data_IF_508571066285
#
_entry.id   IF_508571066285
#
_cell.length_a   1.000
_cell.length_b   1.000
_cell.length_c   1.000
_cell.angle_alpha   90.00
_cell.angle_beta   90.00
_cell.angle_gamma   90.00
#
_symmetry.space_group_name_H-M   'P 1'
#
loop_
_entity.id
_entity.type
_entity.pdbx_description
1 polymer ?
#
# COMPACT_ATOMS: atom_id res chain seq x y z
N UNK A 1 -12.70 10.77 20.51
CA UNK A 1 -11.73 9.70 20.11
C UNK A 1 -10.55 10.26 19.94
N UNK A 2 -9.41 10.17 21.00
CA UNK A 2 -8.24 11.29 21.42
C UNK A 2 -7.36 10.61 19.59
N UNK A 3 -7.67 11.42 19.06
CA UNK A 3 -6.56 10.94 17.96
C UNK A 3 -5.07 11.51 17.83
N UNK A 4 -4.39 11.14 18.54
CA UNK A 4 -2.71 11.37 18.68
C UNK A 4 -2.30 13.15 18.69
N UNK A 5 -3.36 13.72 19.19
CA UNK A 5 -3.24 15.13 19.90
C UNK A 5 -2.84 15.00 21.18
N UNK A 6 -1.51 15.30 21.65
CA UNK A 6 -1.21 15.10 23.24
C UNK A 6 -1.52 16.69 22.83
N UNK A 7 -2.56 17.02 23.96
CA UNK A 7 -2.18 18.26 25.17
C UNK A 7 -1.24 18.79 25.51
N UNK A 8 -1.02 20.24 25.44
CA UNK A 8 0.26 20.58 26.04
C UNK A 8 0.81 20.09 27.46
N UNK A 9 -0.76 20.38 28.26
CA UNK A 9 -0.34 19.71 29.61
C UNK A 9 -0.21 18.24 29.93
N UNK A 10 -0.37 17.48 29.09
CA UNK A 10 -0.11 15.92 29.48
C UNK A 10 1.00 15.20 29.64
N UNK A 11 1.75 14.66 30.38
CA UNK A 11 2.48 13.98 31.16
C UNK A 11 3.11 13.29 30.22
N UNK A 12 2.46 12.40 29.05
CA UNK A 12 3.21 11.26 28.76
C UNK A 12 2.12 11.28 27.30
N UNK A 13 2.63 11.16 26.98
CA UNK A 13 2.08 10.09 24.59
C UNK A 13 1.22 8.88 24.86
N UNK A 14 0.29 8.81 24.08
CA UNK A 14 -0.80 7.77 23.82
C UNK A 14 0.19 6.89 23.14
N UNK A 15 -0.23 5.50 23.50
CA UNK A 15 0.65 4.30 22.82
C UNK A 15 -0.14 4.26 21.04
N UNK A 16 1.42 4.15 20.57
CA UNK A 16 1.31 4.58 19.03
C UNK A 16 1.53 3.28 18.20
N UNK A 17 0.77 2.73 16.97
CA UNK A 17 1.32 1.78 16.27
C UNK A 17 2.57 2.38 15.97
N UNK A 18 4.05 1.47 15.98
CA UNK A 18 5.02 1.61 15.12
C UNK A 18 5.23 1.94 13.51
N UNK A 19 3.89 2.32 12.85
CA UNK A 19 3.98 2.03 11.51
C UNK A 19 5.20 2.53 10.94
N UNK A 20 6.18 2.91 10.82
CA UNK A 20 7.58 3.46 10.61
C UNK A 20 7.88 1.58 10.45
N UNK A 21 7.79 0.96 11.45
CA UNK A 21 8.44 -0.56 11.12
C UNK A 21 8.02 -1.38 10.01
N UNK A 22 6.23 -1.06 10.51
CA UNK A 22 5.37 -1.94 9.57
C UNK A 22 5.62 -1.36 8.15
N UNK A 23 6.13 -0.33 7.65
CA UNK A 23 6.06 0.70 6.68
C UNK A 23 7.93 -0.47 5.97
N UNK A 24 8.87 -0.38 6.61
CA UNK A 24 10.01 -0.62 6.63
C UNK A 24 9.64 -2.02 5.98
N UNK A 25 9.47 -3.02 6.48
CA UNK A 25 8.65 -4.56 6.62
C UNK A 25 8.13 -4.45 5.15
N UNK A 26 7.41 -4.25 5.36
CA UNK A 26 5.92 -3.80 3.52
C UNK A 26 7.65 -3.49 2.65
N UNK A 27 7.92 -3.03 2.79
CA UNK A 27 8.89 -1.95 1.26
C UNK A 27 10.26 -3.46 1.40
N UNK A 28 11.01 -3.79 2.18
CA UNK A 28 11.59 -5.02 1.88
C UNK A 28 10.77 -6.02 1.67
N UNK A 29 9.87 -6.61 1.82
CA UNK A 29 8.54 -7.63 1.39
C UNK A 29 8.42 -7.02 0.28
N UNK A 30 8.21 -6.22 -0.66
CA UNK A 30 8.31 -5.52 -1.74
C UNK A 30 9.15 -6.18 -2.57
N UNK A 31 10.48 -5.61 -1.95
CA UNK A 31 11.52 -5.81 -2.71
C UNK A 31 11.87 -6.84 -3.11
N UNK A 32 11.53 -7.88 -2.03
CA UNK A 32 12.05 -9.05 -2.19
C UNK A 32 11.54 -10.10 -3.25
N UNK A 33 9.78 -9.66 -3.27
CA UNK A 33 8.82 -10.07 -4.02
C UNK A 33 9.06 -10.06 -5.32
N UNK A 34 8.98 -8.45 -5.58
CA UNK A 34 9.45 -8.38 -6.93
C UNK A 34 10.63 -8.41 -7.62
N UNK A 35 12.13 -8.51 -6.79
CA UNK A 35 13.28 -8.83 -7.36
C UNK A 35 13.31 -10.50 -7.72
N UNK A 36 12.31 -11.12 -6.89
CA UNK A 36 12.76 -12.65 -6.80
C UNK A 36 11.72 -13.47 -8.13
N UNK A 37 10.46 -12.04 -8.59
CA UNK A 37 9.64 -12.51 -9.36
C UNK A 37 9.99 -11.95 -10.86
N UNK A 38 10.86 -11.00 -10.50
CA UNK A 38 11.64 -10.20 -12.12
C UNK A 38 12.70 -11.59 -12.83
N UNK A 39 13.10 -12.30 -12.04
CA UNK A 39 14.08 -13.51 -12.34
C UNK A 39 12.77 -14.64 -12.88
N UNK A 40 11.53 -14.85 -12.75
CA UNK A 40 10.37 -15.71 -13.59
C UNK A 40 9.62 -15.09 -14.42
N UNK A 41 10.02 -13.46 -14.61
CA UNK A 41 8.79 -13.12 -15.65
C UNK A 41 8.89 -13.39 -16.99
N UNK A 42 7.59 -14.02 -17.42
CA UNK A 42 7.63 -14.08 -18.85
C UNK A 42 6.93 -13.10 -20.11
N UNK A 43 6.73 -11.36 -19.09
CA UNK A 43 6.12 -10.57 -19.93
C UNK A 43 6.87 -9.08 -19.25
N UNK A 44 7.97 -8.60 -20.23
CA UNK A 44 7.99 -7.02 -19.68
C UNK A 44 6.58 -6.72 -18.96
N UNK A 45 6.83 -5.70 -18.17
CA UNK A 45 6.07 -5.13 -16.89
C UNK A 45 5.26 -5.91 -16.18
N UNK A 46 5.72 -7.43 -16.30
CA UNK A 46 4.59 -8.20 -15.00
C UNK A 46 4.91 -7.96 -14.06
N UNK A 47 6.34 -7.25 -13.39
CA UNK A 47 7.17 -6.93 -12.12
C UNK A 47 5.89 -5.65 -11.90
N UNK A 48 5.67 -4.94 -12.61
CA UNK A 48 4.63 -3.42 -12.37
C UNK A 48 3.62 -4.00 -11.94
N UNK A 49 2.90 -4.94 -12.37
CA UNK A 49 1.69 -5.31 -12.41
C UNK A 49 1.45 -6.04 -10.81
N UNK A 50 2.81 -6.49 -10.70
CA UNK A 50 2.86 -7.77 -9.42
C UNK A 50 2.72 -6.46 -8.27
N UNK A 51 3.51 -5.26 -8.44
CA UNK A 51 3.53 -4.17 -7.45
C UNK A 51 2.40 -3.50 -7.34
N UNK A 52 1.67 -3.27 -8.17
CA UNK A 52 0.56 -2.52 -8.58
C UNK A 52 -0.85 -3.72 -7.51
N UNK A 53 -0.87 -4.68 -7.88
CA UNK A 53 -1.45 -5.74 -7.49
C UNK A 53 -1.02 -6.13 -5.40
N UNK A 54 0.48 -5.57 -5.26
CA UNK A 54 0.54 -6.04 -3.63
C UNK A 54 0.91 -4.92 -3.02
N UNK A 55 1.24 -3.76 -3.70
CA UNK A 55 1.43 -2.54 -2.52
C UNK A 55 0.74 -1.99 -1.92
N UNK A 56 -0.83 -1.67 -2.76
CA UNK A 56 -1.66 -1.10 -2.16
C UNK A 56 -2.93 -1.95 -0.92
N UNK A 57 -2.69 -3.18 -0.89
CA UNK A 57 -3.13 -3.87 0.04
C UNK A 57 -2.37 -4.40 1.65
N UNK A 58 -1.05 -3.67 1.41
CA UNK A 58 -0.37 -3.66 2.57
C UNK A 58 -0.50 -2.16 3.10
N UNK A 59 -0.05 -0.95 2.22
CA UNK A 59 -0.50 0.55 2.70
C UNK A 59 -1.74 0.74 2.74
N UNK A 60 -3.18 0.34 2.79
CA UNK A 60 -4.18 0.47 2.74
C UNK A 60 -4.42 -0.57 4.06
N UNK A 61 -4.04 -1.30 4.72
CA UNK A 61 -3.74 -1.92 6.28
C UNK A 61 -3.18 -1.11 6.78
N UNK A 62 -1.80 -0.57 6.49
CA UNK A 62 -1.12 0.23 7.72
C UNK A 62 -1.46 1.53 7.68
N UNK A 63 -2.24 2.38 6.57
CA UNK A 63 -3.20 2.95 6.76
C UNK A 63 -4.33 3.38 8.00
N UNK A 64 -4.90 1.76 8.10
CA UNK A 64 -6.11 1.48 9.10
C UNK A 64 -5.52 1.12 10.36
N UNK A 65 -4.14 0.73 10.79
CA UNK A 65 -3.50 0.69 11.83
C UNK A 65 -3.27 2.20 12.41
N UNK A 66 -2.36 3.57 11.27
CA UNK A 66 -2.40 4.56 12.31
C UNK A 66 -3.67 5.17 12.47
N UNK A 67 -4.38 5.25 12.04
CA UNK A 67 -5.79 5.67 12.59
C UNK A 67 -5.91 7.34 12.88
N UNK A 68 -4.92 8.08 12.44
CA UNK A 68 -4.58 9.73 12.32
C UNK A 68 -4.84 10.31 11.38
N UNK A 69 -5.19 9.70 10.23
CA UNK A 69 -5.55 10.12 8.73
C UNK A 69 -7.35 10.50 9.05
N UNK A 70 -7.63 11.72 8.33
CA UNK A 70 -9.06 11.78 8.55
C UNK A 70 -9.48 11.28 7.04
N UNK A 71 -11.33 10.74 7.22
CA UNK A 71 -11.94 10.12 5.72
C UNK A 71 -12.13 11.63 4.88
N UNK A 72 -11.80 11.10 3.66
CA UNK A 72 -12.46 11.98 2.65
C UNK A 72 -13.40 11.62 1.63
N UNK A 73 -14.24 12.73 0.84
CA UNK A 73 -14.79 12.59 0.04
C UNK A 73 -16.10 12.20 1.17
N UNK A 74 -16.74 12.85 1.80
CA UNK A 74 -17.96 12.23 2.67
C UNK A 74 -17.66 10.81 2.88
N UNK A 75 -16.36 10.07 2.84
CA UNK A 75 -16.30 8.11 3.47
C UNK A 75 -15.29 7.97 4.69
N UNK A 76 -15.42 7.32 4.90
CA UNK A 76 -14.28 6.90 6.22
C UNK A 76 -13.04 6.77 6.12
N UNK A 77 -12.96 6.58 4.23
CA UNK A 77 -11.71 5.83 3.96
C UNK A 77 -10.38 7.55 3.55
N UNK A 78 -9.46 6.97 4.20
CA UNK A 78 -8.77 8.36 3.90
C UNK A 78 -8.10 8.60 2.29
N UNK A 79 -7.43 9.48 2.10
CA UNK A 79 -6.49 9.61 0.63
C UNK A 79 -5.70 8.45 0.41
N UNK A 80 -4.94 8.19 1.34
CA UNK A 80 -4.10 6.83 1.04
C UNK A 80 -4.61 5.57 0.84
N UNK A 81 -5.89 5.65 1.33
CA UNK A 81 -6.76 4.40 1.12
C UNK A 81 -7.43 4.55 -0.70
N UNK A 82 -8.13 5.63 -0.78
CA UNK A 82 -8.37 6.02 -2.40
C UNK A 82 -7.65 5.67 -2.99
N UNK A 83 -6.10 5.70 -2.74
CA UNK A 83 -5.03 5.95 -3.86
C UNK A 83 -4.90 4.59 -4.23
N UNK A 84 -4.96 3.77 -3.11
CA UNK A 84 -4.63 2.33 -2.77
C UNK A 84 -5.72 1.78 -3.40
N UNK A 85 -6.96 1.90 -3.58
CA UNK A 85 -7.69 1.27 -4.16
C UNK A 85 -7.56 1.69 -5.52
N UNK A 86 -7.12 2.88 -6.31
CA UNK A 86 -7.32 3.19 -7.58
C UNK A 86 -5.88 2.20 -8.46
N UNK A 87 -4.86 1.97 -7.71
CA UNK A 87 -4.10 1.52 -8.07
C UNK A 87 -4.20 0.45 -8.12
N UNK A 88 -4.47 -0.69 -6.87
CA UNK A 88 -5.33 -1.96 -7.11
C UNK A 88 -6.32 -2.35 -8.43
N UNK A 89 -7.15 -1.45 -8.56
CA UNK A 89 -8.32 -1.52 -9.62
C UNK A 89 -7.22 -1.59 -11.23
N UNK A 90 -6.48 0.08 -10.83
CA UNK A 90 -5.62 -0.45 -11.86
C UNK A 90 -4.97 -0.91 -12.38
N UNK A 91 -4.22 -1.89 -11.57
CA UNK A 91 -3.33 -3.18 -11.79
C UNK A 91 -3.97 -3.93 -12.25
N UNK A 92 -5.01 -4.42 -11.66
CA UNK A 92 -5.88 -5.27 -12.79
C UNK A 92 -6.43 -5.30 -13.90
N UNK A 93 -6.96 -3.61 -13.91
CA UNK A 93 -6.44 -3.44 -15.89
C UNK A 93 -5.41 -3.80 -16.36
N UNK A 94 -4.35 -3.30 -16.09
CA UNK A 94 -3.07 -3.65 -16.56
C UNK A 94 -2.81 -4.71 -16.63
N UNK A 95 -2.72 -5.87 -15.62
CA UNK A 95 -2.52 -6.93 -15.67
C UNK A 95 -3.71 -8.15 -16.85
N UNK A 96 -4.86 -7.40 -16.87
CA UNK A 96 -5.51 -7.83 -17.84
C UNK A 96 -5.21 -7.62 -19.49
N UNK A 97 -4.79 -5.95 -19.41
CA UNK A 97 -4.61 -5.35 -20.66
C UNK A 97 -3.06 -6.45 -21.39
N UNK A 98 -1.68 -6.68 -20.00
CA UNK A 98 -0.37 -7.38 -19.94
C UNK A 98 -0.80 -8.82 -20.91
N UNK A 99 -1.69 -9.68 -20.14
CA UNK A 99 -2.18 -11.11 -20.48
C UNK A 99 -2.65 -11.36 -21.62
N UNK A 100 -2.95 -10.15 -22.62
CA UNK A 100 -3.59 -10.09 -24.38
C UNK A 100 -2.49 -9.57 -24.88
N UNK A 101 -1.19 -9.14 -24.61
CA UNK A 101 -0.11 -9.21 -25.28
C UNK A 101 0.42 -10.91 -25.47
N UNK A 102 1.31 -10.91 -26.31
CA UNK A 102 2.48 -11.69 -26.81
C UNK A 102 3.59 -11.80 -25.39
N UNK A 103 3.92 -13.01 -24.90
CA UNK A 103 5.08 -13.18 -24.04
C UNK A 103 5.70 -11.91 -24.71
N UNK A 104 6.62 -11.18 -23.88
CA UNK A 104 7.91 -10.74 -24.06
C UNK A 104 9.22 -11.02 -23.00
N UNK A 105 10.01 -11.96 -23.73
CA UNK A 105 10.91 -12.95 -22.54
C UNK A 105 10.43 -14.47 -22.80
#
# INVERSE_FOLDING_TARGET
>A
MFRGFVSPDSPVSMALHPSQIYSSINALVLAFLTATYFRYRNRDGAVLALGMLTYPITRFTIEYLRGDEMGQFGTSLTISQWVSLGIFLGGWIYLFWLSRRPRSL
#
